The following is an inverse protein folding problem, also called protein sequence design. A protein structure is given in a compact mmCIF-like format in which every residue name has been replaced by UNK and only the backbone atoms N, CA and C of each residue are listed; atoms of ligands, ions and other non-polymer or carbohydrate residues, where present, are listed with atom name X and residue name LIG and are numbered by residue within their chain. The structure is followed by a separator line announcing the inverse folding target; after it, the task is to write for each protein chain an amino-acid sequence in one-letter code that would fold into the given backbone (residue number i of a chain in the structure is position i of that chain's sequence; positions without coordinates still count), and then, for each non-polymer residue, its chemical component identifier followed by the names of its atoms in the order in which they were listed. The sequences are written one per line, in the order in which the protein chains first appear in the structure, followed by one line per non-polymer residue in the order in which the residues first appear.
data_IF_575937508390
#
_entry.id   IF_575937508390
#
_cell.length_a   1.000
_cell.length_b   1.000
_cell.length_c   1.000
_cell.angle_alpha   90.00
_cell.angle_beta   90.00
_cell.angle_gamma   90.00
#
_symmetry.space_group_name_H-M   'P 1'
#
loop_
_entity.id
_entity.type
_entity.pdbx_description
1 polymer ?
#
# COMPACT_ATOMS: atom_id res chain seq x y z
N UNK A 1 40.69 -14.04 37.93
CA UNK A 1 39.21 -12.80 38.44
C UNK A 1 38.96 -11.91 37.74
N UNK A 2 38.40 -11.65 36.57
CA UNK A 2 37.38 -11.14 35.86
C UNK A 2 36.21 -11.11 36.14
N UNK A 3 36.13 -9.92 37.26
CA UNK A 3 34.38 -10.19 37.59
C UNK A 3 33.31 -9.98 36.45
N UNK A 4 32.38 -11.03 36.15
CA UNK A 4 30.95 -10.72 35.81
C UNK A 4 30.50 -9.41 36.01
N UNK A 5 30.58 -8.68 35.25
CA UNK A 5 29.73 -7.28 35.27
C UNK A 5 28.29 -8.18 34.80
N UNK A 6 26.93 -8.02 35.35
CA UNK A 6 25.78 -8.40 35.66
C UNK A 6 25.07 -7.31 33.83
N UNK A 7 25.11 -8.07 32.82
CA UNK A 7 24.29 -7.48 31.55
C UNK A 7 22.88 -7.21 31.84
N UNK A 8 22.83 -5.96 32.64
CA UNK A 8 21.35 -5.33 32.29
C UNK A 8 20.50 -5.26 31.11
N UNK A 9 20.17 -6.29 30.69
CA UNK A 9 19.49 -6.03 29.43
C UNK A 9 17.60 -6.98 29.96
N UNK A 10 16.41 -6.06 29.81
CA UNK A 10 16.53 -5.31 29.24
C UNK A 10 14.59 -4.39 29.70
N UNK A 11 14.83 -3.59 30.54
CA UNK A 11 13.92 -2.43 31.11
C UNK A 11 13.18 -1.31 29.63
N UNK A 12 14.36 -0.67 29.42
CA UNK A 12 14.28 0.63 28.42
C UNK A 12 13.42 -0.01 27.06
N UNK A 13 14.03 -1.48 26.45
CA UNK A 13 13.19 -2.25 25.29
C UNK A 13 11.54 -1.85 25.36
N UNK A 14 11.23 -2.32 27.19
CA UNK A 14 9.98 -2.70 27.14
C UNK A 14 8.98 -1.39 27.24
N UNK A 15 9.85 -0.18 27.85
CA UNK A 15 8.73 0.99 27.82
C UNK A 15 8.94 1.32 26.46
N UNK A 16 9.79 1.32 25.73
CA UNK A 16 9.60 1.72 24.31
C UNK A 16 8.38 1.15 23.45
N UNK A 17 8.23 0.06 24.18
CA UNK A 17 7.21 -1.03 23.19
C UNK A 17 6.09 -0.66 23.71
N UNK A 18 5.82 -0.68 25.14
CA UNK A 18 4.53 0.07 25.39
C UNK A 18 4.25 1.58 25.09
N UNK A 19 5.06 2.26 25.10
CA UNK A 19 4.97 3.62 24.62
C UNK A 19 4.84 3.95 22.81
N UNK A 20 5.15 3.22 22.04
CA UNK A 20 5.21 2.91 21.09
C UNK A 20 3.22 1.97 20.50
N UNK A 21 3.18 1.36 21.34
CA UNK A 21 2.03 0.61 21.21
C UNK A 21 0.31 1.73 21.95
N UNK A 22 0.98 2.24 22.69
CA UNK A 22 0.11 3.46 23.61
C UNK A 22 0.13 4.61 22.38
N UNK A 23 1.04 4.75 21.77
CA UNK A 23 1.28 5.45 20.87
C UNK A 23 0.33 5.34 19.29
N UNK A 24 0.41 3.97 19.06
CA UNK A 24 -0.47 3.63 17.90
C UNK A 24 -1.63 3.59 17.92
N UNK A 25 -1.91 3.36 19.56
CA UNK A 25 -3.30 2.86 19.25
C UNK A 25 -4.08 3.98 19.63
N UNK A 26 -3.55 5.19 20.49
CA UNK A 26 -4.48 6.78 20.56
C UNK A 26 -3.84 7.77 19.12
N UNK A 27 -3.32 7.15 18.11
CA UNK A 27 -3.00 7.56 17.20
C UNK A 27 -4.24 6.95 15.94
N UNK A 28 -4.41 5.36 15.72
CA UNK A 28 -5.41 4.91 15.66
C UNK A 28 -6.95 5.75 16.20
N UNK A 29 -6.97 5.39 17.08
CA UNK A 29 -8.35 5.94 17.85
C UNK A 29 -8.71 7.84 17.63
N UNK A 30 -7.66 8.80 17.18
CA UNK A 30 -7.57 10.15 16.79
C UNK A 30 -8.28 10.14 15.71
N UNK A 31 -7.25 9.26 14.68
CA UNK A 31 -7.90 8.82 13.28
C UNK A 31 -8.95 9.20 12.84
N UNK A 32 -9.82 7.46 13.24
CA UNK A 32 -11.17 7.42 13.50
C UNK A 32 -12.22 8.40 14.00
N UNK A 33 -11.85 9.45 15.25
CA UNK A 33 -12.59 10.83 15.65
C UNK A 33 -12.44 11.91 14.12
N UNK A 34 -11.17 11.82 14.08
CA UNK A 34 -10.88 12.66 12.57
C UNK A 34 -12.10 12.45 11.56
N UNK A 35 -12.12 10.67 11.10
CA UNK A 35 -12.46 10.48 9.92
C UNK A 35 -13.95 10.35 10.22
N UNK A 36 -14.87 10.10 11.49
CA UNK A 36 -16.42 10.62 11.71
C UNK A 36 -16.47 11.85 11.57
N UNK A 37 -15.63 12.59 12.17
CA UNK A 37 -16.14 14.04 12.03
C UNK A 37 -15.53 14.77 10.76
N UNK A 38 -15.13 13.97 9.67
CA UNK A 38 -14.93 14.36 8.14
C UNK A 38 -16.49 14.04 7.58
N UNK A 39 -16.89 12.98 7.85
CA UNK A 39 -17.86 11.86 7.43
C UNK A 39 -19.11 12.99 7.82
N UNK A 40 -19.35 13.51 8.83
CA UNK A 40 -20.32 14.03 9.59
C UNK A 40 -20.80 16.02 8.47
N UNK A 41 -19.39 15.87 8.34
CA UNK A 41 -18.98 17.43 7.36
C UNK A 41 -19.19 17.12 6.27
N UNK A 42 -19.31 15.92 5.26
CA UNK A 42 -19.43 15.86 3.79
C UNK A 42 -21.13 15.67 4.03
N UNK A 43 -21.23 14.76 5.02
CA UNK A 43 -22.63 14.98 5.12
C UNK A 43 -23.72 16.71 4.74
N UNK A 44 -23.15 17.17 5.95
CA UNK A 44 -23.66 18.62 5.65
C UNK A 44 -23.58 19.49 4.31
N UNK A 45 -21.95 19.27 3.80
CA UNK A 45 -21.75 19.82 2.98
C UNK A 45 -22.53 19.43 1.27
N UNK A 46 -22.91 18.23 1.27
CA UNK A 46 -23.83 17.57 0.29
C UNK A 46 -25.05 17.78 0.51
N UNK A 47 -25.43 18.54 1.52
CA UNK A 47 -26.89 19.35 1.71
C UNK A 47 -27.18 20.88 1.17
N UNK A 48 -25.60 21.12 0.85
CA UNK A 48 -25.61 22.77 0.80
C UNK A 48 -26.73 22.79 -0.41
N UNK A 49 -25.94 21.96 -1.19
CA UNK A 49 -27.17 22.30 -3.07
C UNK A 49 -28.63 22.47 -2.42
N UNK A 50 -28.98 21.73 -2.24
CA UNK A 50 -30.26 21.37 -1.87
C UNK A 50 -30.90 22.42 -1.23
N UNK A 51 -30.38 23.28 0.00
CA UNK A 51 -30.64 24.54 0.67
C UNK A 51 -30.63 25.61 -0.04
N UNK A 52 -29.37 25.49 -1.50
CA UNK A 52 -29.50 26.53 -2.12
C UNK A 52 -30.82 26.77 -3.50
N UNK A 53 -31.04 25.45 -3.92
CA UNK A 53 -32.31 25.16 -4.48
C UNK A 53 -33.98 26.08 -3.61
N UNK A 54 -33.89 25.55 -2.69
CA UNK A 54 -34.84 26.34 -1.53
C UNK A 54 -35.20 27.75 -1.62
N UNK A 55 -33.65 28.19 -1.38
CA UNK A 55 -33.66 29.55 -0.99
C UNK A 55 -33.71 30.44 -2.44
N UNK A 56 -32.88 30.22 -3.29
CA UNK A 56 -32.92 30.14 -5.03
C UNK A 56 -34.63 30.82 -5.47
N UNK A 57 -35.37 29.62 -4.96
CA UNK A 57 -36.90 29.44 -5.13
C UNK A 57 -37.88 30.66 -4.71
N UNK A 58 -37.27 30.99 -3.10
CA UNK A 58 -37.90 31.86 -2.53
C UNK A 58 -37.54 33.23 -2.74
N UNK A 59 -36.16 33.68 -3.54
CA UNK A 59 -35.67 34.54 -3.94
C UNK A 59 -35.44 35.65 -3.01
N UNK A 60 -35.04 35.00 -1.48
CA UNK A 60 -34.40 36.17 -0.47
C UNK A 60 -32.78 35.88 -0.14
N UNK A 61 -32.57 36.80 -0.35
CA UNK A 61 -31.28 37.70 -0.31
C UNK A 61 -30.77 37.24 1.22
N UNK A 62 -31.31 37.94 1.89
CA UNK A 62 -30.69 37.70 3.58
C UNK A 62 -30.26 36.28 4.05
N UNK A 63 -31.50 35.06 3.85
CA UNK A 63 -31.58 33.65 3.47
C UNK A 63 -29.64 33.87 2.67
N UNK A 64 -29.50 33.91 1.58
CA UNK A 64 -28.48 33.63 0.56
C UNK A 64 -27.48 33.49 1.19
N UNK A 65 -27.59 34.94 1.84
CA UNK A 65 -26.01 35.53 2.56
C UNK A 65 -25.44 34.86 3.43
N UNK A 66 -26.31 34.55 4.57
CA UNK A 66 -26.24 33.40 5.52
C UNK A 66 -25.90 31.90 5.37
N UNK A 67 -26.66 31.53 3.98
CA UNK A 67 -26.40 30.65 3.36
C UNK A 67 -24.70 30.14 2.89
N UNK A 68 -24.02 31.27 2.30
CA UNK A 68 -23.29 31.32 1.63
C UNK A 68 -21.61 31.33 2.72
N UNK A 69 -21.91 31.79 3.19
CA UNK A 69 -21.34 31.81 4.55
C UNK A 69 -21.19 30.91 5.34
N UNK A 70 -22.54 30.25 5.68
CA UNK A 70 -22.32 28.69 6.22
C UNK A 70 -21.40 27.75 5.26
N UNK A 71 -21.83 27.73 4.50
CA UNK A 71 -21.00 27.15 3.22
C UNK A 71 -19.35 27.26 2.89
N UNK A 72 -18.97 28.60 2.84
CA UNK A 72 -17.76 28.91 2.89
C UNK A 72 -17.00 28.41 4.62
N UNK A 73 -17.45 28.29 5.49
CA UNK A 73 -17.32 27.72 6.68
C UNK A 73 -17.07 26.37 7.09
N UNK A 74 -17.89 25.70 6.53
CA UNK A 74 -18.08 24.51 5.88
C UNK A 74 -17.07 24.04 5.19
N UNK A 75 -16.59 24.51 4.40
CA UNK A 75 -15.75 24.29 3.54
C UNK A 75 -14.03 24.16 3.78
N UNK A 76 -14.13 25.46 4.52
CA UNK A 76 -12.88 25.47 5.30
C UNK A 76 -12.51 24.19 6.36
N UNK A 77 -13.65 24.32 7.02
CA UNK A 77 -13.77 23.00 8.28
C UNK A 77 -13.25 21.26 7.67
N UNK A 78 -13.85 21.22 6.29
CA UNK A 78 -13.86 19.86 5.32
C UNK A 78 -12.46 20.18 5.23
N UNK A 79 -11.81 21.09 4.49
CA UNK A 79 -10.37 21.40 3.90
C UNK A 79 -9.67 20.81 5.20
N UNK A 80 -9.61 21.74 6.64
CA UNK A 80 -8.61 21.37 7.24
C UNK A 80 -8.65 20.42 8.25
N UNK A 81 -10.13 19.03 8.10
CA UNK A 81 -9.93 18.26 8.49
C UNK A 81 -9.70 16.89 7.50
N UNK A 82 -9.96 17.12 6.60
CA UNK A 82 -9.27 16.18 5.87
C UNK A 82 -7.69 16.35 5.33
N UNK A 83 -7.21 17.40 5.63
CA UNK A 83 -5.81 17.69 5.71
C UNK A 83 -4.80 17.12 6.59
N UNK A 84 -5.95 17.17 7.92
CA UNK A 84 -5.50 16.32 9.23
C UNK A 84 -5.12 14.85 8.99
N UNK A 85 -6.06 14.31 8.82
CA UNK A 85 -6.75 12.82 8.07
C UNK A 85 -5.15 12.50 7.59
N UNK A 86 -5.16 13.23 6.75
CA UNK A 86 -3.59 13.04 5.33
C UNK A 86 -2.56 13.24 6.66
N UNK A 87 -2.14 14.09 7.26
CA UNK A 87 -0.97 14.10 7.87
C UNK A 87 -0.90 13.28 9.01
N UNK A 88 -2.24 12.62 9.72
CA UNK A 88 -1.86 11.53 10.55
C UNK A 88 -1.38 10.11 10.11
N UNK A 89 -2.01 10.07 8.76
CA UNK A 89 -1.94 8.65 8.01
C UNK A 89 -0.23 8.77 7.77
N UNK A 90 0.07 10.02 7.47
CA UNK A 90 1.37 10.03 6.87
C UNK A 90 2.59 9.75 8.33
N UNK A 91 2.34 10.21 9.38
CA UNK A 91 2.83 9.82 10.42
C UNK A 91 2.72 8.41 11.07
N UNK A 92 1.38 8.28 11.07
CA UNK A 92 1.74 6.24 10.79
C UNK A 92 2.42 5.89 10.00
N UNK A 93 2.63 6.15 8.45
CA UNK A 93 3.56 6.04 7.72
C UNK A 93 4.80 5.95 8.15
N UNK A 94 4.94 6.78 8.80
CA UNK A 94 6.70 7.01 9.04
C UNK A 94 7.20 5.95 10.37
N UNK A 95 6.07 5.85 11.75
CA UNK A 95 6.34 4.83 12.69
C UNK A 95 6.38 3.62 12.35
N UNK A 96 5.14 3.33 10.99
CA UNK A 96 5.24 1.70 10.69
C UNK A 96 6.50 1.09 10.26
N UNK A 97 6.54 2.24 9.16
CA UNK A 97 8.18 1.79 8.21
C UNK A 97 9.38 1.84 9.39
N UNK A 98 9.61 2.63 10.37
CA UNK A 98 10.26 2.99 11.92
C UNK A 98 10.79 1.34 12.30
N UNK A 99 9.29 0.89 12.83
CA UNK A 99 9.42 -0.16 13.80
C UNK A 99 9.69 -1.43 12.84
N UNK A 100 9.08 -1.58 11.34
CA UNK A 100 9.14 -2.54 11.08
C UNK A 100 10.42 -2.92 10.24
N UNK A 101 11.03 -2.00 9.36
CA UNK A 101 12.44 -1.93 8.92
C UNK A 101 13.33 -2.45 9.88
N UNK A 102 13.49 -1.56 11.64
CA UNK A 102 14.55 -1.78 12.65
C UNK A 102 14.62 -3.27 12.98
N UNK A 103 12.87 -3.67 12.79
CA UNK A 103 12.96 -5.34 13.09
C UNK A 103 13.72 -6.20 12.17
N UNK A 104 13.02 -6.07 11.34
CA UNK A 104 13.76 -6.69 10.19
C UNK A 104 15.19 -6.56 9.47
N UNK A 105 16.11 -5.36 9.84
CA UNK A 105 17.16 -4.89 10.31
C UNK A 105 18.17 -6.18 11.32
N UNK A 106 17.50 -5.78 12.44
CA UNK A 106 17.95 -6.41 13.56
C UNK A 106 17.78 -8.19 13.41
N UNK A 107 16.88 -8.40 12.78
CA UNK A 107 16.65 -10.00 11.97
C UNK A 107 18.27 -10.41 10.72
N UNK A 108 18.20 -9.87 9.51
CA UNK A 108 18.44 -9.83 8.71
C UNK A 108 20.21 -9.52 8.95
N UNK A 109 20.68 -8.68 9.85
CA UNK A 109 21.89 -8.70 10.28
C UNK A 109 22.08 -9.44 11.53
N UNK A 110 21.29 -10.34 11.99
CA UNK A 110 21.58 -11.63 13.24
C UNK A 110 22.36 -12.35 12.37
N UNK A 111 24.05 -12.45 13.14
CA UNK A 111 24.79 -14.04 12.50
C UNK A 111 25.05 -14.08 10.65
N UNK A 112 24.98 -14.71 10.65
CA UNK A 112 24.88 -14.72 8.67
C UNK A 112 23.69 -14.98 8.13
N UNK A 113 22.95 -14.34 8.22
CA UNK A 113 21.32 -14.57 7.87
C UNK A 113 21.53 -13.83 6.17
N UNK A 114 21.76 -12.88 6.19
CA UNK A 114 22.77 -11.81 4.87
C UNK A 114 23.08 -12.38 3.95
N UNK A 115 24.04 -13.87 4.50
CA UNK A 115 24.54 -14.35 3.48
C UNK A 115 24.56 -15.66 2.85
N UNK A 116 23.66 -16.22 3.68
CA UNK A 116 22.74 -17.20 3.27
C UNK A 116 21.19 -16.77 2.48
N UNK A 117 21.06 -15.70 2.66
CA UNK A 117 20.06 -14.71 1.61
C UNK A 117 20.48 -14.95 0.49
N UNK A 118 21.96 -14.22 0.17
CA UNK A 118 22.38 -14.02 -1.00
C UNK A 118 23.05 -14.95 -1.75
N UNK A 119 23.56 -15.45 -0.88
CA UNK A 119 24.40 -16.71 -2.05
C UNK A 119 24.29 -17.87 -1.93
N UNK A 120 23.51 -18.43 -0.60
CA UNK A 120 23.31 -19.99 -0.23
C UNK A 120 21.87 -20.31 -0.80
N UNK A 121 21.14 -19.30 -0.67
CA UNK A 121 19.68 -19.32 -1.32
C UNK A 121 19.08 -18.52 -2.81
N UNK A 122 18.80 -19.12 -3.28
CA UNK A 122 18.10 -18.39 -4.74
C UNK A 122 16.89 -18.17 -4.65
N UNK A 123 16.16 -18.80 -3.98
CA UNK A 123 14.60 -18.83 -3.51
C UNK A 123 13.86 -17.39 -3.40
N UNK A 124 14.88 -16.75 -3.37
CA UNK A 124 14.26 -14.90 -2.82
C UNK A 124 15.06 -13.74 -3.45
N UNK A 125 14.55 -13.57 -4.62
CA UNK A 125 15.11 -12.46 -5.14
C UNK A 125 15.05 -12.04 -4.78
N UNK A 126 16.36 -10.57 -4.69
CA UNK A 126 16.82 -9.16 -4.01
C UNK A 126 15.98 -9.12 -2.88
N UNK A 127 16.69 -9.57 -1.63
CA UNK A 127 16.15 -9.70 -0.21
C UNK A 127 16.52 -8.18 0.00
N UNK A 128 17.54 -7.10 -0.77
CA UNK A 128 17.42 -5.36 -0.12
C UNK A 128 16.79 -4.74 -0.98
N UNK A 129 15.81 -5.01 -2.14
CA UNK A 129 14.56 -4.76 -2.38
C UNK A 129 13.62 -4.78 -1.71
N UNK A 130 13.55 -5.81 -0.92
CA UNK A 130 12.09 -6.51 -0.36
C UNK A 130 12.38 -5.47 0.96
N UNK A 131 13.72 -5.47 1.82
CA UNK A 131 13.62 -4.76 3.00
C UNK A 131 13.51 -2.99 2.16
N UNK A 132 14.18 -2.73 1.75
CA UNK A 132 14.06 -1.21 1.15
C UNK A 132 12.51 -0.51 0.95
N UNK A 133 12.14 -1.06 -0.35
CA UNK A 133 11.12 -0.86 -1.07
C UNK A 133 10.16 -1.27 -0.83
N UNK A 134 9.46 -2.82 -0.49
CA UNK A 134 8.10 -3.33 -0.50
C UNK A 134 8.13 -2.91 1.01
N UNK A 135 9.03 -2.83 1.71
CA UNK A 135 8.61 -2.27 3.62
C UNK A 135 7.59 -0.79 3.30
N UNK A 136 8.59 0.17 2.83
CA UNK A 136 7.92 0.99 2.59
C UNK A 136 6.45 1.46 1.79
N UNK A 137 6.50 0.73 0.74
CA UNK A 137 5.14 0.53 -0.22
C UNK A 137 3.97 -0.14 0.74
N UNK A 138 4.19 -1.54 1.66
CA UNK A 138 3.31 -1.66 2.67
C UNK A 138 2.76 -1.05 3.32
N UNK A 139 3.92 -0.09 3.83
CA UNK A 139 3.23 0.77 5.16
C UNK A 139 2.53 2.13 4.66
N UNK A 140 3.30 2.47 3.53
CA UNK A 140 2.29 3.77 3.01
C UNK A 140 1.24 3.04 2.48
N UNK A 141 0.96 2.04 1.44
CA UNK A 141 -0.62 1.82 1.98
C UNK A 141 -1.25 0.96 2.74
N UNK A 142 -0.72 0.30 4.05
CA UNK A 142 -1.51 0.08 5.04
C UNK A 142 -2.04 1.31 5.53
N UNK A 143 -1.28 2.66 5.78
CA UNK A 143 -1.24 3.97 6.63
C UNK A 143 -2.89 4.20 6.45
N UNK A 144 -2.36 4.44 4.73
CA UNK A 144 -3.64 4.71 3.75
C UNK A 144 -5.11 4.58 3.63
N UNK A 145 -5.16 2.99 3.99
CA UNK A 145 -6.12 2.41 3.78
C UNK A 145 -6.67 2.41 5.50
N UNK A 146 -6.28 1.82 6.64
CA UNK A 146 -6.38 1.76 7.75
C UNK A 146 -8.15 2.93 8.42
N UNK A 147 -7.50 4.05 7.60
CA UNK A 147 -8.77 4.76 8.09
C UNK A 147 -10.30 4.14 7.18
N UNK A 148 -9.81 4.04 6.00
CA UNK A 148 -10.93 3.55 5.11
C UNK A 148 -11.78 2.46 5.21
N UNK A 149 -11.23 1.35 5.58
CA UNK A 149 -11.51 -0.37 5.90
C UNK A 149 -12.13 -0.03 7.19
N UNK A 150 -11.94 0.74 8.68
CA UNK A 150 -12.66 1.06 9.80
C UNK A 150 -14.07 1.59 9.73
N UNK A 151 -13.99 2.27 8.75
CA UNK A 151 -15.02 3.52 8.88
C UNK A 151 -16.19 3.10 7.54
N UNK A 152 -15.71 2.47 6.15
CA UNK A 152 -16.32 2.21 5.13
C UNK A 152 -17.82 1.22 5.72
N UNK A 153 -17.82 -0.18 6.53
CA UNK A 153 -19.21 -0.74 6.83
C UNK A 153 -20.06 0.08 7.29
N UNK A 154 -19.61 1.40 8.26
CA UNK A 154 -20.56 2.14 8.72
C UNK A 154 -21.24 3.46 8.12
N UNK A 155 -20.66 3.76 6.88
CA UNK A 155 -20.96 4.62 5.57
C UNK A 155 -21.89 4.05 4.86
N UNK A 156 -21.51 3.19 4.69
CA UNK A 156 -22.09 1.93 3.29
C UNK A 156 -23.51 1.83 3.94
N UNK A 157 -23.40 1.72 5.55
CA UNK A 157 -24.49 1.21 5.81
C UNK A 157 -25.81 2.11 6.31
N UNK A 158 -25.08 3.44 6.63
CA UNK A 158 -25.93 5.03 6.59
C UNK A 158 -26.32 5.16 5.59
N UNK A 159 -25.64 5.03 4.63
CA UNK A 159 -26.00 5.98 2.92
C UNK A 159 -26.96 4.83 2.31
N UNK A 160 -26.94 3.60 2.42
CA UNK A 160 -27.73 2.32 2.28
C UNK A 160 -29.51 2.83 3.15
N UNK A 161 -29.05 2.72 4.02
CA UNK A 161 -30.38 3.12 4.76
C UNK A 161 -30.87 4.64 4.64
N UNK A 162 -30.44 5.33 4.70
CA UNK A 162 -31.53 6.84 3.90
C UNK A 162 -31.57 6.80 2.23
N UNK A 163 -30.74 5.80 1.39
CA UNK A 163 -31.35 5.82 -0.08
C UNK A 163 -32.63 4.82 0.17
N UNK A 164 -32.47 3.98 0.89
CA UNK A 164 -33.77 2.86 0.94
C UNK A 164 -34.73 3.61 1.35
N UNK A 165 -34.89 4.85 2.34
CA UNK A 165 -35.98 6.08 2.56
C UNK A 165 -36.13 6.75 1.40
N UNK A 166 -35.52 6.94 0.74
CA UNK A 166 -36.05 8.48 -0.17
C UNK A 166 -36.20 7.51 -1.93
N UNK A 167 -35.51 6.15 -2.17
CA UNK A 167 -36.02 5.98 -3.14
C UNK A 167 -36.31 4.46 -3.16
N UNK A 168 -37.13 3.59 -2.09
CA UNK A 168 -37.44 2.21 -1.66
C UNK A 168 -36.69 1.73 -2.32
N UNK A 169 -37.51 0.26 -2.19
CA UNK A 169 -36.75 -1.30 -2.55
C UNK A 169 -36.26 -0.92 -4.58
N UNK A 170 -36.63 -0.18 -4.95
CA UNK A 170 -36.01 -0.12 -6.22
C UNK A 170 -35.05 0.55 -6.47
N UNK A 171 -34.48 1.34 -5.10
CA UNK A 171 -33.31 2.29 -5.35
C UNK A 171 -32.49 1.61 -4.63
N UNK A 172 -32.62 0.80 -3.68
CA UNK A 172 -32.03 -0.39 -3.15
C UNK A 172 -31.68 -1.28 -3.64
N UNK A 173 -32.19 -2.33 -4.52
CA UNK A 173 -31.80 -3.51 -5.70
C UNK A 173 -31.20 -2.55 -6.94
N UNK A 174 -30.82 -1.87 -7.72
CA UNK A 174 -30.46 -1.08 -8.41
C UNK A 174 -28.61 -0.44 -8.28
N UNK A 175 -28.92 -0.25 -7.05
CA UNK A 175 -27.68 0.62 -6.39
C UNK A 175 -26.78 -0.78 -6.28
N UNK A 176 -27.32 -1.40 -5.36
CA UNK A 176 -26.56 -3.19 -5.33
C UNK A 176 -25.93 -3.59 -6.42
N UNK A 177 -27.11 -4.26 -7.58
CA UNK A 177 -27.55 -4.62 -8.59
C UNK A 177 -26.14 -4.10 -9.41
N UNK A 178 -26.06 -2.42 -9.55
CA UNK A 178 -25.00 -1.62 -10.39
C UNK A 178 -23.56 -2.28 -9.63
N UNK A 179 -23.32 -2.49 -8.41
CA UNK A 179 -22.38 -2.20 -7.60
C UNK A 179 -21.60 -3.78 -7.89
N UNK A 180 -22.63 -5.17 -7.95
CA UNK A 180 -21.78 -6.19 -8.19
C UNK A 180 -21.44 -6.00 -9.56
N UNK A 181 -22.36 -5.84 -10.69
CA UNK A 181 -21.72 -5.79 -12.10
C UNK A 181 -20.33 -4.84 -12.05
N UNK A 182 -20.22 -3.73 -11.81
CA UNK A 182 -19.37 -2.76 -11.53
C UNK A 182 -17.94 -3.64 -10.74
N UNK A 183 -17.90 -4.53 -9.49
CA UNK A 183 -17.10 -5.25 -9.17
C UNK A 183 -16.80 -6.41 -9.68
N UNK A 184 -17.56 -7.07 -10.53
CA UNK A 184 -17.29 -8.16 -11.65
C UNK A 184 -16.36 -7.39 -12.70
N UNK A 185 -17.18 -6.53 -13.15
CA UNK A 185 -16.00 -5.82 -14.62
C UNK A 185 -14.79 -5.99 -13.91
N UNK A 186 -14.63 -4.96 -13.13
CA UNK A 186 -13.22 -4.45 -11.86
C UNK A 186 -12.50 -5.59 -12.31
N UNK A 187 -12.35 -6.32 -11.48
CA UNK A 187 -11.95 -8.05 -11.23
C UNK A 187 -11.77 -7.95 -12.15
N UNK A 188 -12.22 -8.62 -13.61
CA UNK A 188 -11.98 -9.44 -14.66
C UNK A 188 -10.52 -8.53 -15.10
N UNK A 189 -10.51 -6.74 -15.17
CA UNK A 189 -10.03 -6.26 -15.89
C UNK A 189 -8.59 -6.19 -15.07
N UNK A 190 -8.48 -6.43 -13.94
CA UNK A 190 -7.66 -6.27 -13.25
C UNK A 190 -6.69 -7.19 -13.29
N UNK A 191 -7.30 -8.34 -13.11
CA UNK A 191 -6.50 -9.99 -13.28
C UNK A 191 -4.98 -10.00 -14.12
N UNK A 192 -5.12 -9.35 -15.08
CA UNK A 192 -4.54 -9.73 -16.52
C UNK A 192 -2.77 -8.46 -16.14
N UNK A 193 -3.61 -7.71 -15.16
CA UNK A 193 -2.73 -6.28 -15.36
C UNK A 193 -1.77 -6.67 -14.11
N UNK A 194 -1.95 -7.04 -13.06
CA UNK A 194 -1.29 -7.76 -11.80
C UNK A 194 0.13 -8.44 -12.54
N UNK A 195 -0.53 -9.66 -13.03
CA UNK A 195 0.57 -10.36 -13.49
C UNK A 195 1.24 -9.30 -14.59
N UNK A 196 0.74 -8.48 -15.47
CA UNK A 196 2.24 -7.84 -16.08
C UNK A 196 2.84 -6.96 -15.36
N UNK A 197 2.11 -6.03 -14.33
CA UNK A 197 2.85 -5.38 -13.41
C UNK A 197 3.91 -6.10 -12.40
N UNK A 198 3.92 -7.69 -12.12
CA UNK A 198 4.90 -8.22 -11.68
C UNK A 198 6.30 -8.26 -12.35
N UNK A 199 5.73 -8.96 -13.31
CA UNK A 199 6.70 -8.75 -14.85
C UNK A 199 7.57 -7.84 -15.11
N UNK A 200 6.78 -6.77 -15.39
CA UNK A 200 7.60 -5.04 -15.15
C UNK A 200 8.40 -5.02 -13.82
N UNK A 201 7.64 -5.09 -12.40
CA UNK A 201 8.88 -5.01 -11.48
C UNK A 201 9.99 -5.91 -11.56
N UNK A 202 10.27 -6.82 -12.36
CA UNK A 202 11.23 -8.09 -12.09
C UNK A 202 11.97 -7.48 -13.05
N UNK A 203 11.70 -7.33 -14.55
CA UNK A 203 12.00 -6.50 -15.75
C UNK A 203 13.18 -5.32 -15.10
N UNK A 204 12.31 -4.38 -14.36
CA UNK A 204 12.93 -3.52 -13.89
C UNK A 204 14.34 -3.81 -12.70
N UNK A 205 13.88 -4.66 -12.28
CA UNK A 205 15.10 -4.86 -11.26
C UNK A 205 16.30 -5.46 -11.81
N UNK A 206 15.89 -6.03 -13.16
CA UNK A 206 17.05 -6.61 -13.80
C UNK A 206 18.02 -5.90 -14.79
N UNK A 207 17.14 -4.64 -14.77
CA UNK A 207 17.70 -3.46 -15.57
C UNK A 207 18.77 -2.49 -14.31
N UNK A 208 17.74 -2.66 -13.02
CA UNK A 208 18.76 -1.77 -12.26
C UNK A 208 20.21 -2.94 -11.98
N UNK A 209 19.82 -4.19 -11.68
CA UNK A 209 21.30 -4.80 -11.53
C UNK A 209 21.68 -5.14 -12.37
N UNK A 210 21.06 -4.92 -13.66
CA UNK A 210 22.57 -4.74 -14.93
C UNK A 210 23.34 -3.23 -14.70
N UNK A 211 23.07 -2.29 -14.06
CA UNK A 211 23.70 -1.04 -14.16
C UNK A 211 24.54 -1.49 -12.63
N UNK A 212 24.08 -1.73 -11.68
CA UNK A 212 24.11 -1.89 -9.94
C UNK A 212 26.37 -3.10 -10.53
N UNK A 213 25.82 -3.68 -11.45
CA UNK A 213 27.09 -4.95 -11.35
C UNK A 213 27.82 -3.90 -12.91
N UNK A 214 27.66 -3.10 -14.16
CA UNK A 214 28.37 -2.24 -14.22
C UNK A 214 29.28 -1.33 -13.71
N UNK A 215 28.67 -0.72 -12.25
CA UNK A 215 28.86 0.07 -11.05
C UNK A 215 30.22 -0.44 -10.57
N UNK A 216 29.64 -1.73 -9.92
CA UNK A 216 31.01 -2.58 -9.04
C UNK A 216 32.13 -3.01 -10.13
N UNK A 217 32.05 -3.75 -11.56
CA UNK A 217 32.78 -3.96 -12.06
C UNK A 217 33.59 -3.37 -13.07
N UNK A 218 33.41 -1.45 -12.95
CA UNK A 218 33.75 -0.25 -13.66
C UNK A 218 35.45 -0.26 -14.47
N UNK A 219 36.16 -1.08 -13.95
CA UNK A 219 37.44 -0.93 -13.66
C UNK A 219 37.89 -2.25 -14.75
N UNK A 220 36.95 -3.27 -14.66
CA UNK A 220 37.66 -4.60 -15.19
C UNK A 220 37.04 -4.07 -16.66
N UNK A 221 35.61 -3.55 -16.47
CA UNK A 221 34.93 -3.44 -18.18
C UNK A 221 35.91 -2.22 -18.80
N UNK A 222 36.34 -0.93 -18.26
CA UNK A 222 37.05 -0.65 -18.57
C UNK A 222 38.09 -0.87 -19.42
N UNK A 223 39.12 -1.75 -18.46
CA UNK A 223 40.15 -2.38 -19.05
C UNK A 223 40.40 -3.21 -20.28
N UNK A 224 39.04 -4.14 -20.53
CA UNK A 224 38.37 -4.74 -21.56
C UNK A 224 37.82 -3.57 -22.87
N UNK A 225 37.88 -2.26 -22.65
CA UNK A 225 37.42 -1.10 -23.24
C UNK A 225 35.93 -2.31 -23.66
N UNK A 226 35.09 -2.98 -22.94
CA UNK A 226 33.67 -3.64 -22.83
C UNK A 226 32.66 -2.48 -23.06
N UNK A 227 32.86 -0.90 -23.14
CA UNK A 227 31.91 0.10 -23.52
C UNK A 227 30.68 -0.22 -24.53
N UNK A 228 30.92 -0.66 -26.02
CA UNK A 228 29.96 -1.46 -26.59
C UNK A 228 29.45 -2.17 -26.29
N UNK A 229 29.79 -3.32 -26.06
CA UNK A 229 29.47 -4.33 -25.65
C UNK A 229 28.36 -3.98 -24.14
N UNK A 230 28.55 -3.42 -23.45
CA UNK A 230 28.04 -3.39 -22.04
C UNK A 230 26.45 -1.95 -22.62
N UNK A 231 26.70 -1.42 -23.28
CA UNK A 231 25.73 -0.28 -23.86
C UNK A 231 25.04 -1.51 -24.98
N UNK A 232 24.98 -2.52 -25.80
CA UNK A 232 24.06 -3.15 -26.46
C UNK A 232 23.53 -4.23 -25.33
N UNK A 233 24.09 -4.81 -24.29
CA UNK A 233 23.28 -5.51 -23.86
C UNK A 233 22.38 -5.00 -22.10
N UNK A 234 22.76 -3.72 -21.98
CA UNK A 234 22.08 -3.25 -21.08
C UNK A 234 20.91 -2.58 -21.83
N UNK A 235 20.94 -1.90 -23.03
CA UNK A 235 19.89 -1.68 -23.51
C UNK A 235 18.65 -2.91 -24.55
N UNK A 236 19.28 -3.81 -24.70
CA UNK A 236 18.48 -4.83 -24.67
C UNK A 236 17.62 -5.14 -23.14
N UNK A 237 18.15 -5.12 -22.50
CA UNK A 237 17.62 -5.30 -21.24
C UNK A 237 16.44 -4.14 -21.32
N UNK A 238 16.73 -2.86 -21.49
CA UNK A 238 15.65 -1.74 -21.37
C UNK A 238 14.38 -1.82 -22.21
N UNK A 239 15.06 -2.22 -23.83
CA UNK A 239 13.38 -3.16 -24.67
C UNK A 239 12.84 -3.66 -23.97
N UNK A 240 13.77 -5.00 -23.11
CA UNK A 240 12.49 -5.69 -22.60
C UNK A 240 11.22 -5.42 -21.71
N UNK A 241 12.14 -4.22 -21.14
CA UNK A 241 11.37 -3.80 -20.11
C UNK A 241 10.23 -2.51 -20.54
N UNK A 242 10.69 -2.13 -21.73
CA UNK A 242 10.18 -0.86 -22.20
C UNK A 242 8.65 -1.87 -23.16
N UNK A 243 9.03 -2.84 -23.73
CA UNK A 243 8.37 -3.50 -24.53
C UNK A 243 6.70 -4.13 -23.44
N UNK A 244 7.46 -4.31 -22.35
CA UNK A 244 6.52 -5.19 -21.09
C UNK A 244 5.80 -3.61 -20.56
N UNK A 245 6.15 -2.40 -20.30
CA UNK A 245 5.84 -1.63 -19.89
C UNK A 245 4.67 -1.16 -20.66
N UNK A 246 5.15 -0.87 -22.37
CA UNK A 246 3.58 -0.41 -23.18
C UNK A 246 2.90 -1.61 -23.10
N UNK A 247 2.95 -2.64 -22.95
CA UNK A 247 1.76 -3.65 -23.15
C UNK A 247 1.36 -3.33 -21.53
N UNK A 248 1.75 -3.06 -21.06
CA UNK A 248 0.77 -2.78 -19.73
C UNK A 248 -0.03 -1.57 -19.84
N UNK A 249 0.74 -0.70 -20.28
CA UNK A 249 -0.33 1.04 -20.00
C UNK A 249 -1.10 0.51 -21.50
N UNK A 250 -1.55 -0.10 -22.20
CA UNK A 250 -2.49 -0.81 -23.55
C UNK A 250 -3.71 -1.51 -22.52
N UNK A 251 -2.76 -1.82 -21.42
CA UNK A 251 -4.24 -3.22 -20.64
C UNK A 251 -4.63 -2.23 -19.74
N UNK A 252 -3.85 -1.32 -19.27
CA UNK A 252 -4.89 -0.29 -18.17
C UNK A 252 -5.59 0.81 -18.73
N UNK A 253 -5.24 0.99 -20.27
CA UNK A 253 -5.66 1.75 -20.94
C UNK A 253 -7.51 1.75 -20.67
N UNK A 254 -7.81 0.37 -21.17
CA UNK A 254 -9.10 -0.75 -20.91
C UNK A 254 -9.46 -0.35 -19.44
N UNK A 255 -8.97 -0.76 -18.44
CA UNK A 255 -9.07 -0.55 -16.98
C UNK A 255 -9.57 0.91 -16.86
N UNK A 256 -9.23 2.43 -16.84
CA UNK A 256 -9.07 3.32 -17.22
C UNK A 256 -10.84 3.70 -17.89
N UNK A 257 -10.90 2.96 -18.94
CA UNK A 257 -12.02 3.24 -19.56
C UNK A 257 -13.25 2.37 -19.24
N UNK A 258 -12.82 1.55 -18.22
CA UNK A 258 -13.88 0.64 -17.66
C UNK A 258 -14.63 1.54 -16.70
N UNK A 259 -13.16 1.92 -15.64
CA UNK A 259 -13.95 2.52 -14.68
C UNK A 259 -14.75 3.71 -14.72
N UNK A 260 -13.79 4.50 -15.17
CA UNK A 260 -14.29 5.77 -15.43
C UNK A 260 -16.06 5.85 -16.46
N UNK A 261 -16.45 5.04 -16.89
CA UNK A 261 -17.45 4.66 -17.73
C UNK A 261 -18.22 4.28 -16.63
N UNK A 262 -17.75 3.53 -15.63
CA UNK A 262 -18.85 2.67 -14.44
C UNK A 262 -19.18 4.48 -13.17
N UNK A 263 -17.85 5.41 -13.51
CA UNK A 263 -18.35 6.26 -12.59
C UNK A 263 -19.06 7.58 -13.33
N UNK A 264 -18.90 8.12 -14.11
CA UNK A 264 -20.26 8.73 -14.96
C UNK A 264 -21.11 7.65 -15.05
N UNK A 265 -21.41 6.81 -15.43
CA UNK A 265 -23.33 6.11 -15.41
C UNK A 265 -23.18 6.12 -13.99
N UNK A 266 -22.72 5.96 -12.95
CA UNK A 266 -23.43 5.72 -11.78
C UNK A 266 -24.00 7.09 -11.71
N UNK A 267 -23.55 8.15 -11.47
CA UNK A 267 -24.23 9.47 -11.99
C UNK A 267 -25.78 9.32 -12.46
N UNK A 268 -25.88 9.34 -13.85
CA UNK A 268 -27.05 9.24 -14.54
C UNK A 268 -27.76 8.48 -13.60
N UNK A 269 -27.33 7.01 -13.58
CA UNK A 269 -28.37 5.91 -12.82
C UNK A 269 -29.35 6.48 -11.57
N UNK A 270 -28.42 7.37 -10.49
CA UNK A 270 -28.88 8.09 -9.73
C UNK A 270 -30.11 9.14 -9.73
N UNK A 271 -30.24 9.40 -10.79
CA UNK A 271 -31.18 10.81 -11.29
C UNK A 271 -32.18 9.98 -12.10
N UNK A 272 -32.25 7.76 -12.57
CA UNK A 272 -33.20 7.87 -13.16
C UNK A 272 -33.99 6.91 -11.79
N UNK A 273 -33.39 6.69 -10.95
CA UNK A 273 -34.20 6.12 -9.75
C UNK A 273 -34.85 7.17 -9.14
N UNK A 274 -34.18 8.57 -9.33
CA UNK A 274 -35.39 9.49 -8.54
C UNK A 274 -36.48 9.70 -9.21
N UNK A 275 -36.37 9.88 -10.81
CA UNK A 275 -37.15 9.97 -11.75
C UNK A 275 -38.64 9.02 -11.38
N UNK A 276 -38.47 8.01 -11.01
CA UNK A 276 -39.68 6.81 -11.11
C UNK A 276 -40.60 6.94 -9.93
N UNK A 277 -40.26 7.43 -8.79
CA UNK A 277 -41.16 8.15 -7.63
C UNK A 277 -41.99 9.56 -8.21
N UNK A 278 -41.06 9.90 -8.59
CA UNK A 278 -41.87 11.32 -9.41
C UNK A 278 -42.85 11.52 -10.35
N UNK A 279 -42.22 10.65 -11.37
CA UNK A 279 -43.41 10.23 -12.84
C UNK A 279 -44.52 9.40 -11.91
N UNK A 280 -44.27 8.82 -11.10
CA UNK A 280 -45.37 7.58 -10.53
C UNK A 280 -46.47 9.06 -9.61
N UNK A 281 -45.83 9.87 -9.41
CA UNK A 281 -46.88 11.03 -8.34
C UNK A 281 -46.81 10.80 -7.22
N UNK A 282 -46.09 9.94 -6.19
CA UNK A 282 -45.75 10.35 -4.70
C UNK A 282 -45.62 11.48 -4.75
N UNK A 283 -45.42 12.38 -5.07
CA UNK A 283 -44.25 14.12 -4.91
C UNK A 283 -45.78 15.18 -5.50
N UNK A 284 -46.50 14.69 -5.78
CA UNK A 284 -47.53 15.93 -6.88
C UNK A 284 -47.86 17.13 -5.77
N UNK A 285 -47.43 16.69 -4.47
CA UNK A 285 -48.23 17.99 -3.80
C UNK A 285 -46.94 18.62 -2.85
N UNK A 286 -46.02 18.84 -3.90
CA UNK A 286 -44.62 19.65 -3.30
C UNK A 286 -44.79 20.50 -4.28
N UNK A 287 -44.25 22.11 -3.72
CA UNK A 287 -43.60 23.14 -4.70
C UNK A 287 -42.54 23.06 -5.53
N UNK A 288 -42.81 23.56 -6.67
CA UNK A 288 -41.40 23.13 -7.66
C UNK A 288 -39.97 23.41 -6.91
N UNK A 289 -40.01 24.17 -5.85
CA UNK A 289 -38.91 24.20 -5.12
C UNK A 289 -38.30 23.30 -4.11
N UNK A 290 -39.20 22.89 -3.61
CA UNK A 290 -39.35 21.79 -2.61
C UNK A 290 -38.98 20.30 -3.20
N UNK A 291 -39.39 20.14 -4.60
CA UNK A 291 -39.41 19.12 -5.56
C UNK A 291 -37.62 19.17 -5.81
N UNK A 292 -37.25 20.78 -5.88
CA UNK A 292 -36.33 20.34 -6.50
C UNK A 292 -35.10 20.04 -5.53
N UNK A 293 -35.50 20.93 -4.48
CA UNK A 293 -34.04 20.40 -2.74
C UNK A 293 -34.38 18.87 -2.76
N UNK A 294 -36.03 18.57 -2.48
CA UNK A 294 -35.57 17.34 -2.58
C UNK A 294 -34.79 15.91 -3.85
N UNK A 295 -34.87 16.81 -4.94
CA UNK A 295 -34.11 15.80 -6.28
C UNK A 295 -32.69 15.87 -5.75
N UNK A 296 -31.92 17.05 -5.44
CA UNK A 296 -30.48 17.68 -5.07
C UNK A 296 -30.54 16.54 -3.81
N UNK A 297 -30.96 16.76 -2.48
CA UNK A 297 -30.72 15.77 -1.58
C UNK A 297 -30.93 14.27 -2.01
N UNK A 298 -31.68 13.97 -2.09
CA UNK A 298 -31.15 12.58 -3.15
C UNK A 298 -30.91 11.61 -3.93
N UNK A 299 -30.14 12.76 -5.10
CA UNK A 299 -29.31 12.36 -5.79
C UNK A 299 -27.98 12.37 -5.46
N UNK A 300 -27.88 13.51 -4.18
CA UNK A 300 -26.53 13.20 -3.21
C UNK A 300 -26.14 12.27 -2.62
N UNK A 301 -27.53 11.48 -1.74
CA UNK A 301 -27.49 10.66 -0.70
C UNK A 301 -27.27 9.24 -2.08
N UNK A 302 -27.37 9.12 -3.08
CA UNK A 302 -27.15 7.99 -4.17
C UNK A 302 -26.24 7.85 -5.17
N UNK A 303 -25.73 9.14 -5.19
CA UNK A 303 -23.96 9.55 -5.63
C UNK A 303 -23.24 9.31 -4.55
N UNK A 304 -23.45 9.44 -3.48
CA UNK A 304 -22.35 9.30 -2.44
C UNK A 304 -22.63 7.99 -2.17
N UNK A 305 -23.55 7.17 -1.92
CA UNK A 305 -23.30 5.83 -1.99
C UNK A 305 -22.46 5.17 -3.24
N UNK A 306 -22.88 5.39 -3.92
CA UNK A 306 -21.88 4.94 -5.41
C UNK A 306 -20.69 5.47 -5.47
N UNK A 307 -20.29 6.12 -4.64
CA UNK A 307 -18.68 6.71 -4.29
C UNK A 307 -18.03 5.64 -3.26
N UNK A 308 -19.17 5.71 -2.30
CA UNK A 308 -18.77 4.65 -1.13
C UNK A 308 -18.06 3.18 -1.90
N UNK A 309 -19.28 2.48 -2.63
CA UNK A 309 -19.04 1.43 -3.77
C UNK A 309 -17.35 1.77 -4.73
N UNK A 310 -17.79 2.13 -5.21
CA UNK A 310 -16.10 2.81 -5.34
C UNK A 310 -15.13 2.73 -5.28
N UNK A 311 -14.86 3.65 -4.19
CA UNK A 311 -13.62 3.60 -2.96
C UNK A 311 -13.62 1.84 -2.72
N UNK A 312 -14.99 1.35 -2.58
CA UNK A 312 -14.55 -0.05 -1.90
C UNK A 312 -13.91 -1.00 -2.78
N UNK A 313 -14.11 -0.81 -4.26
CA UNK A 313 -13.65 -1.77 -4.92
C UNK A 313 -12.34 -0.85 -4.76
N UNK A 314 -11.54 0.20 -5.04
CA UNK A 314 -10.63 0.92 -4.97
C UNK A 314 -9.50 0.17 -4.22
N UNK A 315 -10.33 0.02 -3.11
CA UNK A 315 -9.19 -0.31 -1.80
C UNK A 315 -9.32 -2.45 -1.53
N UNK A 316 -9.99 -2.13 -2.66
CA UNK A 316 -9.92 -4.22 -2.54
C UNK A 316 -8.96 -4.29 -3.39
N UNK A 317 -8.48 -3.35 -4.46
CA UNK A 317 -7.34 -3.74 -5.23
C UNK A 317 -6.63 -3.17 -5.22
N UNK A 318 -5.90 -2.44 -3.80
CA UNK A 318 -4.93 -1.90 -2.89
C UNK A 318 -4.75 -2.90 -1.72
N UNK A 319 -5.35 -3.61 -1.32
CA UNK A 319 -5.44 -4.51 -0.51
C UNK A 319 -4.93 -6.01 -1.02
N UNK A 320 -5.25 -6.28 -2.16
CA UNK A 320 -4.28 -7.06 -3.07
C UNK A 320 -3.08 -7.00 -3.27
N UNK A 321 -2.66 -5.87 -3.41
CA UNK A 321 -1.23 -5.16 -3.18
C UNK A 321 -0.48 -5.18 -2.36
N UNK A 322 -1.23 -4.89 -0.74
CA UNK A 322 -0.59 -5.34 0.08
C UNK A 322 -0.57 -6.30 0.48
N UNK A 323 -1.19 -7.47 0.29
CA UNK A 323 -1.45 -8.74 0.32
C UNK A 323 -0.23 -9.39 -0.35
N UNK A 324 0.44 -9.20 -1.65
CA UNK A 324 1.21 -9.79 -2.77
C UNK A 324 2.73 -9.12 -1.92
N UNK A 325 2.76 -8.03 -1.40
CA UNK A 325 4.01 -7.44 -0.36
C UNK A 325 4.06 -8.11 0.48
N UNK A 326 2.90 -8.36 1.19
CA UNK A 326 3.16 -9.26 2.70
C UNK A 326 3.59 -10.95 2.13
N UNK A 327 2.91 -11.18 0.79
CA UNK A 327 3.53 -12.86 0.35
C UNK A 327 5.04 -12.51 0.35
N UNK A 328 5.28 -11.66 -0.51
CA UNK A 328 6.69 -11.44 -0.64
C UNK A 328 7.68 -11.38 0.30
N UNK A 329 7.22 -10.32 1.55
CA UNK A 329 7.85 -10.12 3.32
C UNK A 329 7.66 -11.65 3.74
N UNK A 330 6.90 -12.39 4.01
CA UNK A 330 6.24 -13.36 4.74
C UNK A 330 7.50 -14.70 4.34
N UNK A 331 7.65 -14.86 3.10
CA UNK A 331 8.83 -15.62 2.50
C UNK A 331 10.07 -15.01 2.50
N UNK A 332 10.68 -14.17 2.69
CA UNK A 332 11.21 -13.25 3.80
C UNK A 332 11.59 -14.21 5.24
N UNK A 333 10.87 -13.85 5.63
CA UNK A 333 10.44 -13.70 7.15
C UNK A 333 10.75 -15.13 7.63
N UNK A 334 9.60 -16.08 7.20
CA UNK A 334 9.74 -17.50 7.39
C UNK A 334 11.48 -18.00 7.40
N UNK A 335 12.08 -17.88 6.71
CA UNK A 335 13.24 -18.04 6.10
C UNK A 335 14.51 -17.40 7.16
N UNK A 336 13.71 -16.11 7.37
CA UNK A 336 14.81 -15.56 8.65
C UNK A 336 14.54 -16.12 10.14
N UNK A 337 13.67 -16.98 10.28
CA UNK A 337 13.49 -17.58 11.53
C UNK A 337 11.94 -17.37 11.97
N UNK A 338 11.16 -16.49 11.87
CA UNK A 338 10.13 -15.55 12.51
C UNK A 338 11.07 -14.12 13.13
N UNK A 339 9.98 -13.64 13.32
CA UNK A 339 10.46 -12.15 14.39
C UNK A 339 10.56 -12.39 15.77
N UNK A 340 10.63 -13.42 16.35
CA UNK A 340 10.02 -13.71 18.03
C UNK A 340 11.67 -15.17 18.16
N UNK A 341 11.99 -15.18 17.16
CA UNK A 341 12.70 -16.89 17.46
C UNK A 341 14.62 -16.50 17.29
N UNK A 342 15.11 -16.89 18.35
CA UNK A 342 16.33 -17.42 18.34
C UNK A 342 16.85 -18.25 17.27
N UNK A 343 17.88 -17.56 16.67
CA UNK A 343 18.68 -18.66 15.42
C UNK A 343 19.42 -18.87 16.10
N UNK A 344 18.99 -20.50 16.84
CA UNK A 344 20.13 -21.29 17.46
C UNK A 344 20.63 -22.18 15.90
N UNK A 345 21.69 -21.66 15.31
CA UNK A 345 22.73 -22.96 14.12
C UNK A 345 23.73 -23.24 14.83
N UNK A 346 23.59 -24.26 14.71
CA UNK A 346 24.95 -25.15 14.86
C UNK A 346 25.59 -25.33 13.73
N UNK A 347 27.08 -24.99 13.99
CA UNK A 347 28.18 -24.76 12.66
C UNK A 347 28.54 -26.05 11.54
N UNK A 348 27.59 -27.13 12.16
CA UNK A 348 27.71 -28.39 11.67
C UNK A 348 26.88 -29.12 10.49
N UNK A 349 25.41 -28.23 10.40
CA UNK A 349 24.49 -28.52 10.02
C UNK A 349 24.43 -27.87 8.48
N UNK A 350 25.08 -26.65 8.68
CA UNK A 350 25.20 -25.93 7.23
C UNK A 350 26.20 -26.04 6.45
N UNK A 351 27.15 -26.20 6.84
CA UNK A 351 28.84 -26.26 5.75
C UNK A 351 28.97 -27.92 5.65
N UNK A 352 28.97 -27.85 4.08
CA UNK A 352 29.52 -29.03 2.94
C UNK A 352 30.97 -29.44 3.48
N UNK A 353 30.72 -31.06 4.30
CA UNK A 353 32.60 -30.52 4.60
C UNK A 353 33.85 -29.96 3.63
N UNK A 354 33.59 -30.00 2.63
CA UNK A 354 34.67 -29.21 1.72
C UNK A 354 34.93 -27.11 1.69
N UNK A 355 33.23 -26.83 2.60
CA UNK A 355 33.72 -25.36 2.83
C UNK A 355 33.95 -25.33 4.43
N UNK A 356 33.88 -26.56 5.03
CA UNK A 356 34.89 -26.51 6.42
C UNK A 356 35.84 -26.65 6.52
N UNK A 357 36.67 -27.32 5.33
CA UNK A 357 37.92 -27.37 5.04
C UNK A 357 38.35 -26.16 4.95
N UNK A 358 37.88 -25.63 3.94
CA UNK A 358 38.08 -24.11 3.41
C UNK A 358 38.23 -22.85 4.51
N UNK A 359 37.45 -23.16 5.43
CA UNK A 359 37.03 -21.82 6.33
C UNK A 359 38.38 -22.19 7.71
N UNK A 360 38.28 -23.28 7.57
CA UNK A 360 39.73 -24.27 8.56
C UNK A 360 40.91 -23.43 7.65
N UNK A 361 41.02 -23.60 6.52
CA UNK A 361 42.56 -23.14 5.61
C UNK A 361 42.29 -21.97 5.78
N UNK A 362 41.04 -21.17 5.94
CA UNK A 362 40.84 -19.52 6.11
C UNK A 362 41.43 -18.86 7.26
N UNK A 363 41.20 -19.88 8.24
CA UNK A 363 41.74 -19.38 9.45
C UNK A 363 43.13 -19.89 9.78
N UNK A 364 43.30 -20.86 9.31
CA UNK A 364 44.96 -21.04 9.33
C UNK A 364 45.69 -20.02 8.88
N UNK A 365 45.28 -19.67 7.44
CA UNK A 365 46.09 -18.48 6.99
C UNK A 365 45.90 -17.38 7.52
N UNK A 366 45.02 -16.64 7.71
CA UNK A 366 44.66 -15.49 8.83
C UNK A 366 45.21 -15.48 9.71
N UNK A 367 45.78 -16.47 10.79
CA UNK A 367 45.89 -16.52 12.09
C UNK A 367 47.96 -16.56 11.90
N UNK A 368 48.49 -16.53 10.54
CA UNK A 368 49.84 -17.12 10.95
C UNK A 368 50.47 -17.25 11.78
N UNK A 369 49.98 -19.03 12.57
CA UNK A 369 50.92 -19.39 13.63
C UNK A 369 52.66 -19.16 12.75
N UNK A 370 53.60 -18.97 13.97
CA UNK A 370 54.84 -19.05 13.81
C UNK A 370 55.90 -19.79 13.65
N UNK A 371 54.79 -21.32 13.12
CA UNK A 371 55.36 -22.50 13.33
C UNK A 371 55.14 -23.62 12.01
N UNK A 372 54.68 -23.08 10.91
CA UNK A 372 53.85 -24.12 10.17
C UNK A 372 55.10 -23.85 9.00
N UNK A 373 55.95 -24.81 8.74
CA UNK A 373 57.28 -24.63 8.13
C UNK A 373 58.55 -25.38 8.35
N UNK A 374 58.50 -26.77 8.97
CA UNK A 374 59.63 -27.54 8.60
C UNK A 374 58.97 -29.03 7.67
N UNK A 375 59.10 -28.90 6.54
CA UNK A 375 58.72 -30.10 5.67
C UNK A 375 59.78 -31.09 5.57
N UNK A 376 60.43 -32.22 5.90
CA UNK A 376 61.42 -32.68 5.84
C UNK A 376 61.49 -33.10 3.78
N UNK A 377 62.39 -32.24 3.38
CA UNK A 377 63.44 -32.43 1.92
C UNK A 377 63.75 -33.99 2.27
N UNK A 378 63.83 -35.08 2.79
CA UNK A 378 64.52 -36.00 2.39
C UNK A 378 64.79 -36.72 1.01
N UNK A 379 65.95 -36.13 -0.20
CA UNK A 379 66.50 -37.83 -0.55
C UNK A 379 67.22 -36.99 -0.69
N UNK A 380 68.95 -37.69 -0.88
CA UNK A 380 70.16 -38.33 -1.67
C UNK A 380 70.00 -38.15 -3.39
N UNK A 381 71.09 -37.12 -3.84
CA UNK A 381 72.28 -38.19 -4.12
C UNK A 381 73.79 -37.18 -4.53
N UNK A 382 74.43 -38.01 -4.37
CA UNK A 382 76.05 -38.32 -4.29
C UNK A 382 76.71 -36.69 -4.31
#
# INVERSE_FOLDING_TARGET
NEETLPMERPQLKQIDIAFIQTFVLLSVFVQCFCFISVQLVIYQVGLIPSQFYEVLSEKNYGKLKNLVLFAVMLILINSTLKSLDQYISSLLYVSWRKSLTEELHSTYFNGHVYYTLNVLCKDIDNPDQRISQDVERLCKQMSTMASRLLISPFTVTYYTYQCFNSAGWIGFVSIFGYFVVGSIINKILIGPIVSMLVEQEKLEGDFRFKHMQIRVNAESAAFYRAGKVEHMRTDRRLQMLLSTQRSLMNKELWLYIGVNTFDYLGSILSYILIAIPIFAGDYDGLTPGELSALVSKNAFVCIYLINCFTQLIDLSTTVSDVYLELVGLSNLLTRIGGLDTKVDWSWYDVLSPGEMQRLCFARLFYLQPKYAGQWPMGAHQT
#
